data_IF_601633793138
#
_entry.id   IF_601633793138
#
_cell.length_a   1.000
_cell.length_b   1.000
_cell.length_c   1.000
_cell.angle_alpha   90.00
_cell.angle_beta   90.00
_cell.angle_gamma   90.00
#
_symmetry.space_group_name_H-M   'P 1'
#
loop_
_entity.id
_entity.type
_entity.pdbx_description
1 polymer ?
#
# COMPACT_ATOMS: atom_id res chain seq x y z
N UNK A 1 -3.93 65.62 -33.58
CA UNK A 1 -4.67 66.84 -33.53
C UNK A 1 -5.43 66.44 -32.11
N UNK A 2 -5.78 67.49 -31.57
CA UNK A 2 -6.81 68.01 -30.24
C UNK A 2 -7.30 66.95 -29.43
N UNK A 3 -6.65 67.08 -27.99
CA UNK A 3 -6.94 68.00 -27.00
C UNK A 3 -7.81 67.66 -25.91
N UNK A 4 -7.75 67.70 -25.06
CA UNK A 4 -8.67 67.40 -23.63
C UNK A 4 -9.88 68.29 -23.48
N UNK A 5 -10.50 67.61 -22.79
CA UNK A 5 -11.60 68.33 -21.76
C UNK A 5 -12.43 67.49 -21.29
N UNK A 6 -12.62 67.36 -20.05
CA UNK A 6 -13.32 68.21 -18.58
C UNK A 6 -14.33 68.15 -18.88
N UNK A 7 -15.65 67.61 -17.48
CA UNK A 7 -16.03 68.39 -16.55
C UNK A 7 -16.77 67.14 -15.75
N UNK A 8 -16.71 66.98 -14.97
CA UNK A 8 -17.70 66.44 -13.82
C UNK A 8 -18.18 67.64 -13.36
N UNK A 9 -19.73 67.58 -12.50
CA UNK A 9 -19.88 67.51 -11.42
C UNK A 9 -20.98 66.99 -10.75
N UNK A 10 -21.39 66.46 -9.57
CA UNK A 10 -22.21 67.04 -8.11
C UNK A 10 -23.51 66.13 -8.43
N UNK A 11 -24.16 65.74 -7.85
CA UNK A 11 -23.47 65.40 -6.07
C UNK A 11 -25.80 65.32 -5.58
N UNK A 12 -25.87 64.39 -5.42
CA UNK A 12 -27.11 64.63 -3.79
C UNK A 12 -27.36 63.07 -4.20
N UNK A 13 -27.36 62.26 -2.44
CA UNK A 13 -27.36 63.00 -1.03
C UNK A 13 -28.13 61.77 -0.17
N UNK A 14 -27.75 61.14 0.47
CA UNK A 14 -27.91 61.18 2.44
C UNK A 14 -29.40 60.44 2.33
N UNK A 15 -29.52 59.36 2.66
CA UNK A 15 -29.95 58.51 3.22
C UNK A 15 -29.51 57.37 4.07
N UNK A 16 -29.15 57.91 5.67
CA UNK A 16 -28.76 56.85 6.74
C UNK A 16 -29.95 55.35 6.79
N UNK A 17 -29.37 54.24 7.01
CA UNK A 17 -30.13 52.94 7.77
C UNK A 17 -28.47 52.20 7.98
N UNK A 18 -28.90 52.98 9.39
CA UNK A 18 -28.24 51.51 10.37
C UNK A 18 -28.88 50.83 10.78
N UNK A 19 -28.71 49.35 10.24
CA UNK A 19 -29.48 48.38 11.29
C UNK A 19 -28.51 47.42 11.96
N UNK A 20 -28.44 46.72 12.68
CA UNK A 20 -27.43 46.75 13.85
C UNK A 20 -26.76 45.15 13.48
N UNK A 21 -25.50 45.60 14.22
CA UNK A 21 -24.13 44.65 14.55
C UNK A 21 -25.12 43.68 15.14
N UNK A 22 -25.36 42.40 15.02
CA UNK A 22 -26.29 41.48 15.64
C UNK A 22 -25.09 40.78 16.36
N UNK A 23 -24.57 41.43 17.31
CA UNK A 23 -23.52 40.63 18.57
C UNK A 23 -24.52 39.78 19.45
N UNK A 24 -24.97 38.42 18.51
CA UNK A 24 -24.98 37.15 18.89
C UNK A 24 -23.74 36.81 19.06
N UNK A 25 -23.34 37.40 20.74
CA UNK A 25 -22.01 36.14 20.88
C UNK A 25 -22.75 34.32 20.80
N UNK A 26 -22.55 34.01 20.24
CA UNK A 26 -22.71 32.82 19.73
C UNK A 26 -22.12 31.78 20.80
N UNK A 27 -22.36 31.76 22.59
CA UNK A 27 -21.83 30.66 22.52
C UNK A 27 -22.54 29.34 22.10
N UNK A 28 -21.81 29.13 20.89
CA UNK A 28 -21.98 27.48 21.31
C UNK A 28 -21.96 26.61 22.00
N UNK A 29 -22.59 25.80 22.69
CA UNK A 29 -21.65 25.24 23.64
C UNK A 29 -20.78 24.25 22.94
N UNK A 30 -19.74 24.46 22.90
CA UNK A 30 -18.53 23.49 22.44
C UNK A 30 -19.02 22.31 23.83
N UNK A 31 -20.11 21.57 23.15
CA UNK A 31 -20.14 19.75 23.66
C UNK A 31 -19.96 19.26 22.63
N UNK A 32 -18.76 19.36 21.69
CA UNK A 32 -18.17 17.95 21.17
C UNK A 32 -19.26 16.90 22.49
N UNK A 33 -20.31 16.00 21.79
CA UNK A 33 -20.51 15.37 22.14
C UNK A 33 -19.83 13.70 21.83
N UNK A 34 -18.25 13.74 21.99
CA UNK A 34 -17.67 12.76 21.95
C UNK A 34 -17.46 12.36 23.74
N UNK A 35 -18.69 12.13 23.74
CA UNK A 35 -18.85 11.01 24.87
C UNK A 35 -19.28 10.05 23.91
N UNK A 36 -17.70 9.41 23.40
CA UNK A 36 -17.16 8.67 22.95
C UNK A 36 -18.41 7.44 23.52
N UNK A 37 -19.60 6.76 23.59
CA UNK A 37 -20.33 5.97 23.43
C UNK A 37 -19.26 4.51 23.98
N UNK A 38 -18.74 4.79 25.15
CA UNK A 38 -17.81 3.54 25.53
C UNK A 38 -18.79 2.35 25.67
N UNK A 39 -19.60 1.81 24.48
CA UNK A 39 -20.16 0.80 25.04
C UNK A 39 -19.07 -0.38 25.31
N UNK A 40 -19.19 -0.95 26.72
CA UNK A 40 -18.17 -2.31 27.17
C UNK A 40 -18.19 -3.23 25.78
N UNK A 41 -17.62 -3.68 25.03
CA UNK A 41 -17.05 -4.01 23.63
C UNK A 41 -17.83 -5.63 24.75
N UNK A 42 -18.29 -6.47 23.93
CA UNK A 42 -19.21 -7.27 24.81
C UNK A 42 -17.92 -8.74 24.94
N UNK A 43 -18.33 -9.29 25.41
CA UNK A 43 -16.67 -10.67 25.92
C UNK A 43 -16.80 -11.51 25.14
N UNK A 44 -18.18 -11.95 23.99
CA UNK A 44 -18.36 -12.82 23.19
C UNK A 44 -17.77 -11.97 21.70
N UNK A 45 -17.78 -10.53 21.68
CA UNK A 45 -17.38 -9.71 20.61
C UNK A 45 -16.10 -9.58 20.25
N UNK A 46 -15.24 -9.35 22.12
CA UNK A 46 -13.92 -9.47 22.14
C UNK A 46 -13.35 -10.30 21.45
N UNK A 47 -13.75 -11.92 22.43
CA UNK A 47 -13.35 -12.95 21.53
C UNK A 47 -13.09 -13.47 20.07
N UNK A 48 -14.34 -13.02 19.90
CA UNK A 48 -14.59 -13.19 18.45
C UNK A 48 -13.10 -12.44 17.64
N UNK A 49 -12.85 -11.19 18.17
CA UNK A 49 -11.86 -10.09 17.41
C UNK A 49 -10.32 -11.08 17.63
N UNK A 50 -10.71 -11.08 18.75
CA UNK A 50 -9.13 -12.01 19.23
C UNK A 50 -8.97 -13.22 18.90
N UNK A 51 -9.77 -14.08 18.37
CA UNK A 51 -9.89 -15.27 17.06
C UNK A 51 -9.28 -14.68 15.90
N UNK A 52 -9.96 -13.20 15.39
CA UNK A 52 -9.79 -13.18 14.19
C UNK A 52 -8.19 -12.64 14.17
N UNK A 53 -7.98 -11.72 14.73
CA UNK A 53 -6.50 -11.05 15.17
C UNK A 53 -5.32 -12.51 14.88
N UNK A 54 -5.71 -13.34 15.23
CA UNK A 54 -4.68 -14.60 15.85
C UNK A 54 -5.20 -15.44 14.37
N UNK A 55 -5.85 -15.21 13.35
CA UNK A 55 -6.48 -16.11 12.31
C UNK A 55 -5.18 -16.16 11.33
N UNK A 56 -4.56 -15.14 11.05
CA UNK A 56 -3.14 -15.29 10.02
C UNK A 56 -1.86 -14.00 10.80
N UNK A 57 -1.01 -14.02 10.79
CA UNK A 57 0.10 -13.38 10.87
C UNK A 57 -0.30 -11.83 10.17
N UNK A 58 -0.62 -11.05 9.27
CA UNK A 58 -1.17 -10.52 8.45
C UNK A 58 -2.91 -10.51 8.67
N UNK A 59 -3.17 -9.35 9.73
CA UNK A 59 -4.76 -9.21 8.87
C UNK A 59 -5.72 -7.90 9.37
N UNK A 60 -6.27 -7.88 8.26
CA UNK A 60 -7.21 -6.64 7.50
C UNK A 60 -8.35 -6.34 7.98
N UNK A 61 -8.75 -5.82 8.82
CA UNK A 61 -10.28 -4.87 9.21
C UNK A 61 -10.71 -4.22 7.81
N UNK A 62 -11.56 -4.48 6.77
CA UNK A 62 -11.68 -3.36 6.09
C UNK A 62 -13.04 -3.03 5.59
N UNK A 63 -13.55 -2.54 4.56
CA UNK A 63 -14.82 -2.37 3.77
C UNK A 63 -15.01 -2.70 2.58
N UNK A 64 -15.63 -3.77 2.11
CA UNK A 64 -15.89 -4.55 1.12
C UNK A 64 -14.26 -5.76 1.72
N UNK A 65 -14.05 -6.54 0.34
CA UNK A 65 -12.78 -7.76 0.28
C UNK A 65 -11.67 -6.81 -0.37
N UNK A 66 -10.62 -7.56 -0.42
CA UNK A 66 -9.29 -7.35 -1.17
C UNK A 66 -9.79 -7.68 -2.47
N UNK A 67 -10.20 -8.39 -3.19
CA UNK A 67 -10.83 -8.49 -4.40
C UNK A 67 -11.90 -6.95 -4.63
N UNK A 68 -12.77 -6.78 -4.08
CA UNK A 68 -13.97 -5.76 -4.72
C UNK A 68 -13.45 -4.78 -3.14
N UNK A 69 -13.11 -3.84 -2.95
CA UNK A 69 -12.78 -2.80 -1.72
C UNK A 69 -13.86 -2.01 -2.39
N UNK A 70 -14.73 -1.66 -1.74
CA UNK A 70 -15.52 -1.14 -1.19
C UNK A 70 -15.68 0.97 -0.94
N UNK A 71 -14.08 0.90 0.05
CA UNK A 71 -14.01 2.17 0.12
C UNK A 71 -12.55 2.93 -0.28
N UNK A 72 -11.99 4.00 -0.48
CA UNK A 72 -10.71 4.39 -0.84
C UNK A 72 -10.08 4.20 -0.19
N UNK A 73 -9.95 4.13 0.98
CA UNK A 73 -8.72 3.79 2.39
C UNK A 73 -8.82 2.79 2.16
N UNK A 74 -9.67 1.41 1.83
CA UNK A 74 -9.29 -0.04 1.93
C UNK A 74 -9.02 0.04 0.61
N UNK A 75 -9.29 0.50 -0.32
CA UNK A 75 -8.27 0.15 -1.48
C UNK A 75 -7.43 0.35 -1.50
N UNK A 76 -6.65 1.79 -1.29
CA UNK A 76 -5.33 2.75 -0.84
C UNK A 76 -4.19 1.41 0.11
N UNK A 77 -4.97 0.81 1.38
CA UNK A 77 -4.19 0.19 2.32
C UNK A 77 -4.27 -1.61 1.26
N UNK A 78 -4.87 -1.78 0.91
CA UNK A 78 -4.62 -3.27 -0.21
C UNK A 78 -3.72 -3.34 -0.94
N UNK A 79 -3.55 -2.16 -1.73
CA UNK A 79 -2.81 -1.60 -2.69
C UNK A 79 -0.92 -1.55 -2.13
N UNK A 80 -1.22 -0.81 -0.47
CA UNK A 80 0.37 -0.73 0.19
C UNK A 80 0.70 -2.08 0.68
N UNK A 81 0.38 -2.49 1.02
CA UNK A 81 0.16 -4.60 1.28
C UNK A 81 0.88 -5.49 0.45
N UNK A 82 -0.15 -5.22 -0.77
CA UNK A 82 0.55 -5.62 -2.29
C UNK A 82 1.94 -5.02 -3.06
N UNK A 83 2.32 -3.67 -2.81
CA UNK A 83 3.40 -3.47 -2.93
C UNK A 83 4.61 -3.74 -2.07
N UNK A 84 3.95 -4.05 -0.78
CA UNK A 84 4.94 -4.63 0.23
C UNK A 84 5.37 -6.21 0.18
N UNK A 85 4.49 -6.93 -0.83
CA UNK A 85 5.01 -8.05 -1.15
C UNK A 85 4.24 -8.83 -0.03
N UNK A 86 3.53 -8.86 0.84
CA UNK A 86 3.05 -9.33 1.69
C UNK A 86 2.21 -10.65 1.51
N UNK A 87 2.82 -11.59 1.58
CA UNK A 87 2.63 -13.56 1.20
C UNK A 87 0.79 -13.56 1.16
N UNK A 88 0.04 -13.99 0.17
CA UNK A 88 -0.82 -14.09 0.45
C UNK A 88 -1.65 -15.08 1.01
N UNK A 89 -0.42 -16.45 1.33
CA UNK A 89 -1.10 -17.17 2.24
C UNK A 89 -0.96 -16.99 3.90
N UNK A 90 -0.22 -15.50 4.29
CA UNK A 90 0.33 -15.09 5.66
C UNK A 90 -1.15 -14.00 5.93
N UNK A 91 -1.83 -13.48 5.28
CA UNK A 91 -2.83 -12.56 4.22
C UNK A 91 -4.19 -13.13 4.87
N UNK A 92 -4.90 -12.30 5.75
CA UNK A 92 -6.20 -12.06 5.85
C UNK A 92 -7.42 -11.11 5.80
N UNK A 93 -8.39 -10.98 5.55
CA UNK A 93 -8.98 -9.68 5.20
C UNK A 93 -10.22 -9.91 5.91
N UNK A 94 -10.79 -9.07 7.04
CA UNK A 94 -12.15 -9.04 7.20
C UNK A 94 -13.13 -7.96 6.74
N UNK A 95 -13.86 -8.40 6.02
CA UNK A 95 -15.39 -7.42 5.66
C UNK A 95 -15.99 -6.73 6.47
N UNK A 96 -15.84 -5.89 7.45
CA UNK A 96 -16.96 -5.01 8.28
C UNK A 96 -18.05 -4.23 7.82
N UNK A 97 -18.42 -4.63 6.75
CA UNK A 97 -19.96 -4.06 6.29
C UNK A 97 -20.87 -5.13 6.15
N UNK A 98 -20.11 -6.60 6.29
CA UNK A 98 -21.10 -7.99 6.44
C UNK A 98 -21.57 -7.86 7.87
N UNK A 99 -20.96 -7.09 9.28
CA UNK A 99 -21.11 -7.79 10.58
C UNK A 99 -21.04 -6.21 11.13
N UNK A 100 -21.78 -5.62 11.29
CA UNK A 100 -21.93 -4.34 12.77
C UNK A 100 -21.34 -4.40 14.10
N UNK A 101 -21.53 -5.64 14.56
CA UNK A 101 -20.86 -6.08 15.60
C UNK A 101 -19.22 -5.98 15.66
N UNK A 102 -18.98 -6.84 14.82
CA UNK A 102 -17.41 -6.53 14.44
C UNK A 102 -16.72 -5.42 14.20
N UNK A 103 -17.56 -4.27 13.33
CA UNK A 103 -17.37 -2.90 13.35
C UNK A 103 -17.46 -2.16 13.78
N UNK A 104 -18.33 -2.02 15.06
CA UNK A 104 -18.14 -1.34 15.87
C UNK A 104 -17.24 -1.74 16.78
N UNK A 105 -17.13 -2.82 17.39
CA UNK A 105 -16.35 -3.58 17.89
C UNK A 105 -14.95 -3.62 17.70
N UNK A 106 -14.48 -3.69 16.46
CA UNK A 106 -12.96 -3.17 16.43
C UNK A 106 -12.60 -1.98 16.54
N UNK A 107 -13.44 -1.06 16.27
CA UNK A 107 -12.88 0.66 16.83
C UNK A 107 -12.69 0.53 18.09
N UNK A 108 -13.66 -0.31 19.47
CA UNK A 108 -13.26 -0.17 20.80
C UNK A 108 -12.52 -0.81 20.69
N UNK A 109 -11.65 -1.73 20.32
CA UNK A 109 -10.74 -2.91 20.77
C UNK A 109 -9.81 -2.34 20.48
N UNK A 110 -9.11 -1.54 18.97
CA UNK A 110 -8.26 -0.79 19.03
C UNK A 110 -8.17 0.44 19.54
N UNK A 111 -9.12 0.54 20.10
CA UNK A 111 -9.40 2.38 20.52
C UNK A 111 -8.93 3.42 19.72
N UNK A 112 -9.28 2.49 18.47
CA UNK A 112 -8.96 3.68 16.97
C UNK A 112 -10.45 3.68 15.77
N UNK A 113 -10.84 4.94 15.89
CA UNK A 113 -12.07 4.97 15.32
C UNK A 113 -12.41 4.88 13.86
N UNK A 114 -11.27 4.50 13.21
CA UNK A 114 -11.51 4.57 11.26
C UNK A 114 -11.28 3.12 11.16
N UNK A 115 -11.76 2.72 10.13
CA UNK A 115 -11.16 1.45 9.16
C UNK A 115 -10.92 1.80 8.01
N UNK A 116 -9.94 1.57 6.99
CA UNK A 116 -8.85 -0.21 7.65
C UNK A 116 -7.85 0.35 8.55
N UNK A 117 -8.15 -0.81 9.29
CA UNK A 117 -7.00 -1.12 10.31
C UNK A 117 -6.10 -2.73 10.40
N UNK A 118 -5.03 -2.23 10.49
CA UNK A 118 -3.91 -3.24 9.81
C UNK A 118 -3.50 -4.07 11.11
N UNK A 119 -3.35 -5.17 11.67
CA UNK A 119 -2.76 -6.17 12.39
C UNK A 119 -1.97 -6.78 11.91
N UNK A 120 -0.65 -6.85 13.23
CA UNK A 120 0.43 -7.61 12.22
C UNK A 120 0.76 -8.61 13.75
N UNK A 121 0.87 -9.91 13.61
CA UNK A 121 1.06 -10.47 14.70
C UNK A 121 0.38 -9.99 15.88
N UNK A 122 -0.83 -10.25 15.80
CA UNK A 122 -2.14 -9.28 16.98
C UNK A 122 -1.39 -8.23 17.49
N UNK A 123 -0.95 -8.21 17.08
CA UNK A 123 -0.62 -6.50 17.06
C UNK A 123 -0.82 -5.21 16.25
N UNK A 124 -1.54 -4.12 16.71
CA UNK A 124 -2.31 -3.01 16.26
C UNK A 124 -1.17 -2.22 15.57
N UNK A 125 -1.35 -2.37 14.21
CA UNK A 125 0.07 -1.64 13.79
C UNK A 125 -1.01 -0.03 13.32
N UNK A 126 -2.02 0.21 12.70
CA UNK A 126 -2.09 1.16 12.45
C UNK A 126 -3.98 1.30 11.66
N UNK A 127 -4.60 2.59 11.36
CA UNK A 127 -5.03 3.17 10.11
C UNK A 127 -4.47 3.27 8.53
N UNK A 128 -5.07 3.36 7.79
CA UNK A 128 -4.88 3.80 5.83
C UNK A 128 -3.67 5.47 6.13
N UNK A 129 -4.10 6.09 6.91
CA UNK A 129 -2.69 7.06 7.05
C UNK A 129 -1.52 6.58 7.32
N UNK A 130 -1.43 6.26 8.70
CA UNK A 130 -0.28 5.63 9.12
C UNK A 130 0.39 4.59 8.67
N UNK A 131 -0.60 3.62 7.76
CA UNK A 131 0.40 2.33 6.73
C UNK A 131 0.73 3.84 5.03
N UNK A 132 0.05 4.57 4.99
CA UNK A 132 0.85 5.62 3.79
C UNK A 132 1.85 6.04 4.23
N UNK A 133 2.28 6.93 5.37
CA UNK A 133 3.60 7.51 6.36
C UNK A 133 4.32 6.31 6.69
N UNK A 134 3.90 4.97 7.15
CA UNK A 134 5.31 4.07 6.96
C UNK A 134 5.68 3.76 5.78
N UNK A 135 4.68 3.21 4.64
CA UNK A 135 5.30 2.96 3.85
C UNK A 135 6.47 4.12 2.78
N UNK A 136 6.10 5.02 3.02
CA UNK A 136 6.88 6.30 2.23
C UNK A 136 8.34 6.15 3.19
N UNK A 137 8.49 6.17 4.42
CA UNK A 137 9.78 6.05 5.32
C UNK A 137 10.38 4.96 5.43
N UNK A 138 9.66 3.93 5.07
CA UNK A 138 10.20 2.81 4.80
C UNK A 138 10.19 1.60 6.02
N UNK A 139 9.49 2.22 7.29
CA UNK A 139 9.47 0.88 8.47
C UNK A 139 8.32 0.21 8.06
N UNK A 140 7.14 0.15 7.34
CA UNK A 140 6.45 -0.82 7.09
C UNK A 140 7.54 -1.69 6.23
N UNK A 141 8.23 -1.44 5.60
CA UNK A 141 9.18 -2.31 5.16
C UNK A 141 10.01 -3.57 5.93
N UNK A 142 10.24 -2.76 6.97
CA UNK A 142 11.46 -3.38 7.70
C UNK A 142 10.50 -4.28 9.12
N UNK A 143 9.11 -3.62 9.48
CA UNK A 143 8.29 -4.62 9.90
C UNK A 143 7.47 -5.75 9.53
N UNK A 144 7.48 -5.58 7.88
CA UNK A 144 7.05 -6.80 7.57
C UNK A 144 7.89 -8.07 7.35
N UNK A 145 8.88 -7.68 7.02
CA UNK A 145 10.47 -8.49 6.81
C UNK A 145 10.97 -8.79 8.41
N UNK A 146 10.74 -8.18 9.27
CA UNK A 146 11.02 -8.69 10.62
C UNK A 146 10.25 -9.52 11.39
N UNK A 147 8.96 -9.82 10.94
CA UNK A 147 7.79 -10.65 10.91
C UNK A 147 7.79 -11.70 10.40
N UNK A 148 8.24 -11.75 9.10
CA UNK A 148 8.61 -12.86 7.89
C UNK A 148 7.40 -13.14 7.30
N UNK A 149 6.68 -12.06 7.18
CA UNK A 149 5.48 -11.98 6.27
C UNK A 149 5.32 -11.47 4.96
N UNK A 150 6.43 -11.25 4.15
CA UNK A 150 6.62 -10.76 2.78
C UNK A 150 7.15 -12.62 2.06
N UNK A 151 6.46 -12.30 1.00
CA UNK A 151 7.43 -13.01 -0.11
C UNK A 151 8.83 -13.30 -0.26
N UNK A 152 9.76 -14.15 0.24
CA UNK A 152 11.12 -14.22 0.13
C UNK A 152 11.23 -14.72 -1.55
N UNK A 153 11.40 -13.98 -2.35
CA UNK A 153 11.80 -14.15 -3.66
C UNK A 153 13.03 -14.80 -3.45
N UNK A 154 12.86 -16.26 -3.83
CA UNK A 154 14.56 -17.45 -3.70
C UNK A 154 15.30 -16.25 -4.56
N UNK A 155 16.66 -15.85 -4.11
CA UNK A 155 17.80 -14.85 -4.56
C UNK A 155 18.32 -15.90 -5.62
N UNK A 156 18.28 -16.12 -6.89
CA UNK A 156 18.87 -16.85 -7.64
C UNK A 156 20.94 -16.95 -7.41
N UNK A 157 21.12 -17.83 -6.46
CA UNK A 157 22.59 -17.93 -6.48
C UNK A 157 23.08 -17.77 -7.75
N UNK A 158 23.51 -16.74 -8.32
CA UNK A 158 24.31 -16.51 -9.36
C UNK A 158 25.93 -16.65 -8.88
N UNK A 159 26.58 -17.70 -8.73
CA UNK A 159 27.59 -18.40 -8.39
C UNK A 159 28.44 -17.84 -9.51
N UNK A 160 29.23 -16.91 -10.40
CA UNK A 160 29.83 -16.32 -11.57
C UNK A 160 30.83 -17.20 -11.07
N UNK A 161 31.01 -18.55 -12.09
CA UNK A 161 32.31 -18.80 -12.07
C UNK A 161 33.14 -18.67 -13.50
N UNK A 162 34.10 -17.58 -13.85
CA UNK A 162 33.97 -16.89 -14.66
C UNK A 162 35.76 -17.00 -14.45
N UNK A 163 36.52 -17.62 -15.01
CA UNK A 163 38.26 -18.43 -14.78
C UNK A 163 38.65 -19.65 -15.20
N UNK A 164 38.46 -19.38 -16.64
CA UNK A 164 39.62 -20.99 -17.07
C UNK A 164 40.28 -19.79 -17.93
N UNK A 165 41.90 -19.51 -17.66
CA UNK A 165 42.68 -18.49 -18.49
C UNK A 165 42.93 -19.03 -19.80
N UNK A 166 42.61 -19.00 -21.20
CA UNK A 166 43.58 -19.28 -22.33
C UNK A 166 45.31 -19.23 -21.89
N UNK A 167 45.82 -19.61 -22.33
CA UNK A 167 47.50 -19.79 -22.81
C UNK A 167 48.19 -20.74 -23.56
N UNK A 168 47.58 -20.47 -24.92
CA UNK A 168 49.00 -19.88 -26.39
C UNK A 168 50.06 -21.19 -25.78
N UNK A 169 50.16 -22.15 -26.78
CA UNK A 169 51.24 -22.41 -28.27
C UNK A 169 52.04 -23.19 -27.96
N UNK A 170 52.56 -23.90 -28.63
CA UNK A 170 53.45 -24.87 -29.57
C UNK A 170 54.38 -26.02 -29.65
N UNK A 171 54.55 -26.60 -30.64
CA UNK A 171 54.76 -26.57 -31.93
C UNK A 171 55.08 -27.66 -33.03
N UNK A 172 54.98 -28.53 -33.95
CA UNK A 172 55.51 -28.87 -35.08
C UNK A 172 56.10 -30.07 -34.61
N UNK A 173 55.78 -31.33 -35.86
CA UNK A 173 56.66 -32.02 -36.35
C UNK A 173 56.02 -33.39 -37.74
N UNK A 174 55.67 -33.18 -38.32
CA UNK A 174 56.16 -33.54 -39.53
C UNK A 174 56.24 -34.99 -40.07
N UNK A 175 55.54 -35.22 -41.41
CA UNK A 175 55.80 -36.17 -42.32
C UNK A 175 55.73 -38.05 -42.26
N UNK A 176 55.46 -38.25 -43.32
CA UNK A 176 55.49 -39.46 -44.04
C UNK A 176 54.44 -40.73 -43.61
N UNK A 177 53.55 -41.13 -44.26
CA UNK A 177 54.49 -41.79 -46.20
C UNK A 177 52.73 -42.63 -46.85
N UNK A 178 52.81 -41.84 -48.52
CA UNK A 178 52.20 -43.50 -49.23
C UNK A 178 50.82 -43.66 -49.25
N UNK A 179 50.04 -44.01 -50.17
CA UNK A 179 50.72 -44.17 -51.40
C UNK A 179 48.81 -44.61 -52.19
N UNK A 180 48.47 -43.58 -53.45
CA UNK A 180 47.82 -44.44 -54.61
C UNK A 180 47.38 -45.61 -54.86
N UNK A 181 46.58 -45.63 -55.38
CA UNK A 181 45.63 -46.45 -56.57
C UNK A 181 44.17 -46.02 -56.78
N UNK A 182 43.67 -45.68 -57.91
CA UNK A 182 43.15 -46.47 -59.54
C UNK A 182 42.35 -46.86 -59.19
N UNK A 183 41.23 -46.64 -60.27
CA UNK A 183 40.19 -47.65 -60.96
C UNK A 183 38.76 -47.69 -60.35
N UNK A 184 37.57 -46.78 -60.72
CA UNK A 184 36.77 -46.99 -62.16
C UNK A 184 36.03 -47.91 -62.22
N UNK A 185 34.70 -47.51 -63.20
CA UNK A 185 33.91 -48.20 -63.45
C UNK A 185 32.30 -48.17 -61.97
N UNK A 186 31.26 -48.25 -62.38
CA UNK A 186 30.46 -47.82 -63.63
C UNK A 186 29.13 -47.99 -63.56
N UNK A 187 28.52 -47.16 -64.39
CA UNK A 187 26.51 -47.66 -65.17
C UNK A 187 25.80 -47.69 -63.64
N UNK A 188 25.21 -46.59 -64.71
CA UNK A 188 23.73 -46.46 -65.48
C UNK A 188 22.48 -47.33 -64.70
N UNK A 189 21.29 -46.62 -64.84
CA UNK A 189 20.45 -46.01 -65.18
C UNK A 189 19.30 -45.32 -64.48
#
# INVERSE_FOLDING_TARGET
MLQRAIKTPALRGLLSSLRPAATHSSLQPLINSQLSQTRLLSTEVRAAIDKAVASAPVVLFMKGTPETPQCGFSRTTIQILGLQGVDPSKFTAFNVLEDEELRSGIKEFSDWPTIPQLYVDKEFVGGCDILINMHKDGSLADLLAEKKVIVEEDAEQTDDVEGHKAEEVRQTTEQSTGGRSKDAKGESS
#
